data_IF_165202843333
#
_entry.id   IF_165202843333
#
_cell.length_a   1.000
_cell.length_b   1.000
_cell.length_c   1.000
_cell.angle_alpha   90.00
_cell.angle_beta   90.00
_cell.angle_gamma   90.00
#
_symmetry.space_group_name_H-M   'P 1'
#
loop_
_entity.id
_entity.type
_entity.pdbx_description
1 polymer ?
#
# COMPACT_ATOMS: atom_id res chain seq x y z
N UNK A 1 -8.18 -2.30 -18.14
CA UNK A 1 -7.55 -1.21 -18.62
C UNK A 1 -7.74 -0.56 -16.82
N UNK A 2 -7.77 -1.03 -16.16
CA UNK A 2 -7.19 -0.89 -14.45
C UNK A 2 -6.05 -0.29 -14.37
N UNK A 3 -5.21 -1.31 -15.03
CA UNK A 3 -3.71 -1.65 -14.09
C UNK A 3 -3.25 -0.38 -15.07
N UNK A 4 -3.65 0.12 -16.12
CA UNK A 4 -2.61 1.03 -17.37
C UNK A 4 -3.30 2.65 -16.21
N UNK A 5 -4.55 2.33 -15.89
CA UNK A 5 -4.88 3.98 -14.93
C UNK A 5 -3.90 3.82 -13.78
N UNK A 6 -3.79 2.56 -12.94
CA UNK A 6 -2.86 2.39 -11.92
C UNK A 6 -1.30 2.80 -12.52
N UNK A 7 -0.62 2.81 -13.07
CA UNK A 7 0.55 2.89 -13.96
C UNK A 7 0.63 4.69 -14.09
N UNK A 8 -0.62 5.03 -14.32
CA UNK A 8 -0.34 6.69 -14.49
C UNK A 8 -0.71 7.01 -12.94
N UNK A 9 -1.57 6.74 -12.34
CA UNK A 9 -1.45 7.00 -10.58
C UNK A 9 0.12 7.31 -10.26
N UNK A 10 0.40 6.20 -10.39
CA UNK A 10 2.16 5.65 -9.58
C UNK A 10 3.03 6.92 -10.49
N UNK A 11 2.97 6.86 -12.06
CA UNK A 11 3.42 8.15 -12.54
C UNK A 11 3.26 9.91 -12.48
N UNK A 12 2.30 10.09 -11.63
CA UNK A 12 1.61 11.10 -11.46
C UNK A 12 1.66 11.45 -10.00
N UNK A 13 2.57 10.79 -9.20
CA UNK A 13 3.10 10.80 -7.95
C UNK A 13 2.05 10.23 -6.57
N UNK A 14 1.06 9.37 -7.32
CA UNK A 14 0.31 8.29 -6.07
C UNK A 14 -0.47 9.03 -5.35
N UNK A 15 -1.14 10.22 -6.28
CA UNK A 15 -2.25 11.41 -5.58
C UNK A 15 -1.34 12.43 -4.37
N UNK A 16 -0.15 12.44 -4.70
CA UNK A 16 0.68 13.57 -3.95
C UNK A 16 1.23 14.88 -4.75
N UNK A 17 1.19 14.41 -6.29
CA UNK A 17 0.73 15.48 -7.04
C UNK A 17 -0.10 16.16 -7.58
N UNK A 18 -0.14 16.86 -8.51
CA UNK A 18 -1.09 17.89 -9.43
C UNK A 18 -2.50 17.87 -9.93
N UNK A 19 -2.39 16.04 -9.52
CA UNK A 19 -3.90 15.07 -9.89
C UNK A 19 -4.04 13.95 -8.95
N UNK A 20 -5.33 14.04 -8.71
CA UNK A 20 -5.73 12.88 -8.29
C UNK A 20 -6.70 11.81 -8.90
N UNK A 21 -6.14 10.41 -9.03
CA UNK A 21 -6.91 9.50 -9.31
C UNK A 21 -8.15 8.49 -8.47
N UNK A 22 -9.44 8.25 -9.33
CA UNK A 22 -10.32 7.90 -8.07
C UNK A 22 -10.47 6.86 -8.68
N UNK A 23 -10.98 5.67 -8.65
CA UNK A 23 -11.35 4.56 -9.17
C UNK A 23 -12.91 4.74 -8.40
N UNK A 24 -14.34 4.69 -9.39
CA UNK A 24 -15.89 4.65 -9.23
C UNK A 24 -16.44 3.51 -9.44
N UNK A 25 -16.57 2.96 -8.93
CA UNK A 25 -17.49 1.14 -9.27
C UNK A 25 -18.90 1.95 -9.43
N UNK A 26 -19.57 0.75 -10.52
CA UNK A 26 -20.83 0.77 -10.57
C UNK A 26 -21.72 -0.71 -10.09
N UNK A 27 -22.55 -1.04 -8.80
CA UNK A 27 -22.97 -1.82 -8.75
C UNK A 27 -22.10 -3.00 -7.59
N UNK A 28 -20.87 -2.92 -7.84
CA UNK A 28 -20.14 -4.03 -6.80
C UNK A 28 -19.94 -2.81 -5.57
N UNK A 29 -19.96 -4.21 -4.55
CA UNK A 29 -19.39 -4.15 -2.86
C UNK A 29 -18.47 -3.78 -2.32
N UNK A 30 -17.96 -3.32 -1.25
CA UNK A 30 -16.56 -3.14 -0.84
C UNK A 30 -15.82 -4.24 -1.22
N UNK A 31 -16.02 -5.24 -0.99
CA UNK A 31 -15.78 -6.98 -1.06
C UNK A 31 -15.00 -7.00 -1.88
N UNK A 32 -16.22 -7.30 -3.34
CA UNK A 32 -15.92 -7.05 -4.60
C UNK A 32 -14.97 -6.60 -4.93
N UNK A 33 -15.12 -5.11 -4.80
CA UNK A 33 -14.12 -4.04 -5.33
C UNK A 33 -12.68 -4.49 -4.31
N UNK A 34 -12.57 -4.34 -3.27
CA UNK A 34 -11.34 -4.67 -2.73
C UNK A 34 -10.47 -5.88 -3.29
N UNK A 35 -11.57 -7.56 -3.51
CA UNK A 35 -10.76 -7.89 -4.77
C UNK A 35 -10.75 -7.84 -5.65
N UNK A 36 -11.14 -6.94 -6.71
CA UNK A 36 -10.62 -6.94 -7.93
C UNK A 36 -9.36 -5.74 -7.85
N UNK A 37 -9.03 -4.84 -6.76
CA UNK A 37 -7.85 -4.02 -6.69
C UNK A 37 -7.18 -4.49 -6.17
N UNK A 38 -7.08 -5.88 -5.55
CA UNK A 38 -5.59 -6.85 -4.81
C UNK A 38 -5.60 -7.50 -6.61
N UNK A 39 -6.41 -8.38 -6.98
CA UNK A 39 -6.40 -9.13 -8.06
C UNK A 39 -5.57 -7.63 -9.34
N UNK A 40 -5.84 -6.94 -8.91
CA UNK A 40 -4.87 -6.12 -10.64
C UNK A 40 -4.11 -4.99 -10.48
N UNK A 41 -3.79 -4.93 -8.94
CA UNK A 41 -2.66 -4.26 -7.98
C UNK A 41 -2.96 -2.79 -8.47
N UNK A 42 -4.43 -2.39 -7.80
CA UNK A 42 -4.96 -1.08 -7.94
C UNK A 42 -4.40 -0.59 -6.41
N UNK A 43 -3.75 0.73 -6.29
CA UNK A 43 -3.28 1.05 -5.47
C UNK A 43 -3.90 2.85 -5.24
N UNK A 44 -4.31 3.32 -6.27
CA UNK A 44 -5.19 4.69 -5.98
C UNK A 44 -6.79 4.60 -5.89
N UNK A 45 -7.21 4.69 -4.63
CA UNK A 45 -8.55 4.54 -3.83
C UNK A 45 -10.00 4.65 -5.05
N UNK A 46 -10.67 3.87 -4.55
CA UNK A 46 -11.82 3.10 -4.92
C UNK A 46 -13.35 3.52 -4.46
N UNK A 47 -14.40 3.83 -5.32
CA UNK A 47 -15.75 3.77 -4.36
C UNK A 47 -16.26 2.54 -5.08
N UNK A 48 -16.91 2.07 -4.20
CA UNK A 48 -17.74 1.06 -4.35
C UNK A 48 -19.06 1.48 -4.53
N UNK A 49 -19.88 0.40 -6.08
CA UNK A 49 -21.41 0.88 -6.22
C UNK A 49 -21.78 1.02 -4.55
N UNK A 50 -21.86 0.19 -3.69
CA UNK A 50 -22.99 -0.38 -2.71
C UNK A 50 -22.53 1.45 -1.69
N UNK A 51 -21.35 1.85 -1.76
CA UNK A 51 -20.95 3.21 -1.17
C UNK A 51 -21.20 4.59 -2.01
N UNK A 52 -22.07 4.70 -2.83
CA UNK A 52 -22.07 5.94 -3.42
C UNK A 52 -21.59 5.73 -4.83
N UNK A 53 -20.74 4.96 -5.18
CA UNK A 53 -19.98 4.72 -6.54
C UNK A 53 -21.10 4.74 -7.93
N UNK A 54 -22.31 4.06 -7.92
CA UNK A 54 -23.47 3.56 -8.63
C UNK A 54 -24.52 4.89 -8.66
N UNK A 55 -24.05 5.91 -7.55
CA UNK A 55 -24.85 7.26 -8.12
C UNK A 55 -23.88 8.08 -8.42
N UNK A 56 -22.87 8.06 -8.39
CA UNK A 56 -22.00 9.18 -8.38
C UNK A 56 -22.01 8.54 -10.49
N UNK A 57 -21.70 7.42 -10.42
CA UNK A 57 -21.48 7.10 -12.31
C UNK A 57 -23.04 7.72 -12.97
N UNK A 58 -23.99 7.55 -12.57
CA UNK A 58 -25.43 7.82 -12.86
C UNK A 58 -25.81 9.18 -12.80
N UNK A 59 -24.87 10.18 -11.70
CA UNK A 59 -24.94 11.53 -12.15
C UNK A 59 -24.33 11.58 -13.40
N UNK A 60 -22.94 11.63 -13.19
CA UNK A 60 -21.85 11.42 -14.52
C UNK A 60 -22.25 11.18 -15.79
N UNK A 61 -23.49 10.55 -15.90
CA UNK A 61 -24.17 9.56 -17.25
C UNK A 61 -23.48 8.65 -17.61
N UNK A 62 -22.65 7.83 -16.64
CA UNK A 62 -21.58 6.86 -17.41
C UNK A 62 -22.82 5.84 -18.00
N UNK A 63 -22.60 5.17 -18.83
CA UNK A 63 -23.62 4.50 -19.37
C UNK A 63 -22.73 3.10 -20.36
N UNK A 64 -21.28 3.11 -20.33
CA UNK A 64 -19.97 2.25 -20.39
C UNK A 64 -18.90 1.94 -19.44
N UNK A 65 -18.42 0.82 -19.55
CA UNK A 65 -17.49 1.01 -18.63
C UNK A 65 -15.89 -0.15 -19.24
N UNK A 66 -14.82 0.83 -19.35
CA UNK A 66 -14.91 1.84 -18.59
C UNK A 66 -14.80 2.89 -19.17
N UNK A 67 -15.01 3.79 -18.64
CA UNK A 67 -14.71 5.34 -18.80
C UNK A 67 -13.91 6.24 -17.92
N UNK A 68 -12.90 7.14 -18.56
CA UNK A 68 -12.04 8.05 -17.97
C UNK A 68 -12.53 9.27 -18.08
N UNK A 69 -12.88 10.30 -16.73
CA UNK A 69 -13.31 11.79 -16.63
C UNK A 69 -11.79 12.62 -16.25
N UNK A 70 -11.72 13.40 -16.79
CA UNK A 70 -11.01 14.32 -16.12
C UNK A 70 -11.39 15.78 -16.25
N UNK A 71 -11.29 16.29 -15.15
CA UNK A 71 -11.85 17.26 -13.99
C UNK A 71 -10.70 18.04 -13.65
N UNK A 72 -10.92 19.02 -14.27
CA UNK A 72 -10.29 20.59 -13.67
C UNK A 72 -10.54 21.21 -12.21
N UNK A 73 -9.54 21.65 -11.63
CA UNK A 73 -10.11 22.10 -10.30
C UNK A 73 -11.05 23.17 -9.84
N UNK A 74 -11.30 23.88 -11.04
CA UNK A 74 -12.50 24.63 -10.75
C UNK A 74 -13.89 23.68 -11.35
N UNK A 75 -14.04 22.37 -11.38
CA UNK A 75 -15.07 21.57 -11.69
C UNK A 75 -15.70 21.48 -12.96
N UNK A 76 -14.63 21.79 -13.60
CA UNK A 76 -15.36 21.55 -15.00
C UNK A 76 -14.79 20.39 -15.14
N UNK A 77 -15.66 19.54 -16.45
CA UNK A 77 -14.88 17.97 -16.90
C UNK A 77 -14.37 19.12 -18.17
N UNK A 78 -13.09 18.70 -18.63
CA UNK A 78 -12.05 19.22 -19.20
C UNK A 78 -11.77 17.54 -20.48
N UNK A 79 -12.12 16.50 -20.09
CA UNK A 79 -12.29 14.60 -20.87
C UNK A 79 -13.95 14.40 -20.74
N UNK A 80 -14.63 14.04 -21.17
CA UNK A 80 -15.63 13.21 -20.72
C UNK A 80 -15.57 11.92 -20.82
N UNK A 81 -14.73 11.25 -21.66
CA UNK A 81 -14.22 10.20 -22.22
C UNK A 81 -13.29 10.12 -22.84
N UNK A 82 -12.15 9.47 -22.03
CA UNK A 82 -10.75 9.33 -22.23
C UNK A 82 -10.46 8.05 -23.29
N UNK A 83 -10.97 7.86 -24.42
CA UNK A 83 -11.24 6.68 -25.41
C UNK A 83 -10.42 7.34 -26.74
N UNK A 84 -10.05 6.14 -27.03
CA UNK A 84 -9.20 4.93 -26.26
C UNK A 84 -8.39 5.50 -24.83
N UNK A 85 -8.33 4.53 -24.40
CA UNK A 85 -7.27 5.07 -22.71
C UNK A 85 -6.23 3.55 -22.81
N UNK A 86 -5.28 4.42 -22.73
CA UNK A 86 -3.42 3.81 -22.24
C UNK A 86 -2.88 4.63 -21.63
N UNK A 87 -2.18 3.86 -20.75
CA UNK A 87 -1.15 5.06 -19.73
C UNK A 87 -0.40 6.17 -20.53
N UNK A 88 0.08 5.86 -21.88
CA UNK A 88 0.38 6.69 -22.90
C UNK A 88 -0.43 7.99 -22.82
N UNK A 89 -1.89 7.28 -23.34
CA UNK A 89 -2.47 8.37 -23.79
C UNK A 89 -3.28 9.26 -22.34
N UNK A 90 -3.11 8.94 -21.12
CA UNK A 90 -3.56 9.16 -20.29
C UNK A 90 -2.28 9.71 -20.20
N UNK A 91 -1.00 10.27 -19.57
CA UNK A 91 -0.23 10.64 -19.37
C UNK A 91 0.35 12.09 -20.27
N UNK A 92 0.28 11.62 -21.57
CA UNK A 92 0.14 12.89 -22.74
C UNK A 92 -1.20 13.74 -22.23
N UNK A 93 -2.11 13.44 -22.07
CA UNK A 93 -3.46 14.06 -22.25
C UNK A 93 -3.30 15.00 -21.04
N UNK A 94 -2.72 14.45 -19.49
CA UNK A 94 -2.41 15.17 -18.59
C UNK A 94 -1.11 16.29 -18.36
N UNK A 95 -0.15 15.78 -19.11
CA UNK A 95 0.87 16.54 -19.50
C UNK A 95 0.58 18.01 -20.48
N UNK A 96 -0.82 17.88 -21.50
CA UNK A 96 -0.72 18.48 -21.98
C UNK A 96 -1.75 19.71 -21.68
N UNK A 97 -2.31 19.20 -20.07
CA UNK A 97 -2.84 20.74 -19.09
C UNK A 97 -1.77 20.60 -18.26
N UNK A 98 -0.58 21.04 -18.42
CA UNK A 98 0.61 21.49 -17.52
C UNK A 98 1.33 20.53 -16.39
N UNK A 99 0.09 19.35 -16.49
CA UNK A 99 0.13 18.50 -15.53
C UNK A 99 1.95 17.65 -15.48
N UNK A 100 2.88 17.92 -14.22
CA UNK A 100 4.24 17.33 -14.07
C UNK A 100 4.17 15.65 -13.57
N UNK A 101 4.82 14.90 -14.19
CA UNK A 101 5.01 13.64 -13.55
C UNK A 101 5.86 14.09 -12.00
N UNK A 102 5.88 13.37 -11.09
CA UNK A 102 6.24 13.40 -10.29
C UNK A 102 6.43 11.89 -9.36
N UNK A 103 7.56 11.15 -9.24
CA UNK A 103 7.37 9.97 -8.60
C UNK A 103 6.71 9.94 -6.97
N UNK A 104 6.10 8.61 -6.75
CA UNK A 104 5.44 8.55 -5.59
C UNK A 104 6.75 8.93 -4.22
N UNK A 105 6.20 9.66 -3.29
CA UNK A 105 6.93 9.82 -2.13
C UNK A 105 6.51 9.08 -1.12
N UNK A 106 7.50 7.70 -1.20
CA UNK A 106 7.52 7.18 0.03
C UNK A 106 8.41 7.80 0.94
N UNK A 107 7.48 7.64 2.58
CA UNK A 107 8.34 7.96 3.30
C UNK A 107 9.86 6.93 3.44
N UNK A 108 10.95 7.50 4.31
CA UNK A 108 12.43 7.24 4.57
C UNK A 108 11.78 6.19 5.18
N UNK A 109 10.85 5.80 6.34
CA UNK A 109 10.62 4.59 7.42
C UNK A 109 9.79 3.27 5.88
N UNK A 110 9.10 3.93 5.11
CA UNK A 110 8.36 2.57 4.09
C UNK A 110 9.24 2.06 2.95
N UNK A 111 10.45 2.88 2.75
CA UNK A 111 12.11 2.44 2.23
C UNK A 111 12.72 1.18 3.17
N UNK A 112 12.91 1.93 4.41
CA UNK A 112 13.22 0.55 5.35
C UNK A 112 12.84 -0.24 5.88
N UNK A 113 11.07 -0.39 5.82
CA UNK A 113 10.44 -1.37 6.17
C UNK A 113 10.99 -2.46 5.08
N UNK A 114 10.80 -2.25 3.71
CA UNK A 114 11.53 -2.79 2.43
C UNK A 114 12.31 -3.76 2.71
N UNK A 115 13.19 -3.40 3.17
CA UNK A 115 14.80 -3.97 3.83
C UNK A 115 14.71 -4.78 5.15
N UNK A 116 13.09 -5.23 5.31
CA UNK A 116 13.02 -6.21 6.97
C UNK A 116 12.49 -7.24 6.18
N UNK A 117 13.01 -8.48 6.42
CA UNK A 117 12.11 -9.45 6.01
C UNK A 117 12.16 -10.09 7.54
N UNK A 118 11.04 -11.21 7.38
CA UNK A 118 10.58 -11.88 9.15
C UNK A 118 10.16 -13.38 8.20
N UNK A 119 11.05 -14.58 8.68
CA UNK A 119 10.40 -15.85 8.07
C UNK A 119 11.14 -16.80 9.26
N UNK A 120 10.41 -18.11 9.56
CA UNK A 120 9.24 -18.71 8.34
C UNK A 120 8.30 -17.87 9.61
N UNK A 121 7.13 -17.86 9.06
CA UNK A 121 6.08 -17.74 9.74
C UNK A 121 4.85 -18.72 8.93
N UNK A 122 4.32 -19.54 9.92
CA UNK A 122 4.41 -19.21 11.15
C UNK A 122 5.94 -19.61 11.93
N UNK A 123 6.49 -19.28 12.79
CA UNK A 123 7.79 -19.58 13.46
C UNK A 123 7.18 -20.99 14.50
N UNK A 124 8.22 -21.91 14.13
CA UNK A 124 8.29 -23.69 14.82
C UNK A 124 9.01 -23.04 15.88
N UNK A 125 10.57 -23.67 16.11
CA UNK A 125 11.72 -23.26 17.08
C UNK A 125 12.26 -21.62 17.24
N UNK A 126 12.35 -21.66 15.69
CA UNK A 126 12.98 -20.03 15.45
C UNK A 126 12.38 -19.37 14.59
N UNK A 127 12.59 -17.83 14.91
CA UNK A 127 12.22 -16.83 13.88
C UNK A 127 13.65 -15.95 13.32
N UNK A 128 13.50 -15.72 12.29
CA UNK A 128 14.50 -14.95 11.44
C UNK A 128 14.14 -13.72 11.17
N UNK A 129 15.18 -12.65 11.60
CA UNK A 129 14.87 -11.20 10.99
C UNK A 129 16.07 -10.66 10.16
N UNK A 130 16.00 -11.03 9.02
CA UNK A 130 16.99 -10.07 7.70
C UNK A 130 16.71 -9.10 7.79
N UNK A 131 17.86 -8.04 8.14
CA UNK A 131 17.79 -6.50 7.85
C UNK A 131 18.46 -6.13 7.41
N UNK A 132 18.34 -6.04 5.56
CA UNK A 132 18.85 -5.63 4.71
C UNK A 132 19.65 -4.30 4.93
N UNK A 133 20.70 -3.68 4.27
CA UNK A 133 21.12 -2.14 3.63
C UNK A 133 21.23 -1.41 5.15
N UNK A 134 21.78 -2.16 6.07
CA UNK A 134 21.56 -1.64 7.70
C UNK A 134 22.14 0.07 7.81
N UNK A 135 20.76 0.58 7.73
CA UNK A 135 20.30 1.87 7.47
C UNK A 135 19.56 2.53 9.12
N UNK A 136 19.47 1.37 9.90
CA UNK A 136 19.11 1.51 11.36
C UNK A 136 19.95 2.01 12.44
N UNK A 137 20.07 3.00 13.62
CA UNK A 137 20.69 3.20 14.22
C UNK A 137 20.54 2.81 15.62
N UNK A 138 19.58 2.93 16.25
CA UNK A 138 19.37 2.02 17.55
C UNK A 138 17.70 1.41 17.19
N UNK A 139 17.70 0.00 16.21
CA UNK A 139 16.66 -0.20 16.06
C UNK A 139 16.65 -1.41 17.60
N UNK A 140 15.11 -0.96 18.21
CA UNK A 140 14.50 -2.06 19.13
C UNK A 140 13.27 -2.90 18.65
N UNK A 141 13.67 -3.89 18.56
CA UNK A 141 12.98 -5.39 18.50
C UNK A 141 11.22 -5.55 19.90
N UNK A 142 10.33 -5.60 19.25
CA UNK A 142 9.64 -5.83 20.43
C UNK A 142 8.38 -7.20 19.52
N UNK A 143 8.21 -8.02 20.68
CA UNK A 143 7.15 -8.76 19.94
C UNK A 143 5.97 -8.79 21.14
N UNK A 144 4.60 -8.19 20.76
CA UNK A 144 3.56 -8.02 21.37
C UNK A 144 2.24 -9.65 21.52
N UNK A 145 1.66 -9.87 22.49
CA UNK A 145 0.67 -10.74 22.03
C UNK A 145 -0.59 -9.53 21.69
N UNK A 146 -1.44 -10.40 21.30
CA UNK A 146 -2.78 -9.83 21.04
C UNK A 146 -3.51 -8.71 21.68
N UNK A 147 -3.14 -8.96 23.12
CA UNK A 147 -3.76 -7.84 24.49
C UNK A 147 -2.57 -6.51 24.16
N UNK A 148 -1.77 -7.00 23.41
CA UNK A 148 -0.64 -5.65 23.74
C UNK A 148 0.35 -5.58 24.49
N UNK A 149 0.63 -6.80 25.38
CA UNK A 149 1.62 -7.11 26.48
C UNK A 149 2.93 -7.21 25.41
N UNK A 150 4.09 -6.73 26.06
CA UNK A 150 4.86 -6.65 25.52
C UNK A 150 5.85 -8.76 25.87
N UNK A 151 6.03 -9.43 25.20
CA UNK A 151 6.39 -11.12 25.51
C UNK A 151 8.22 -10.97 25.29
N UNK A 152 8.69 -10.10 24.40
CA UNK A 152 9.75 -10.46 23.72
C UNK A 152 10.19 -8.77 23.87
N UNK A 153 11.81 -8.38 24.05
CA UNK A 153 12.05 -7.22 24.02
C UNK A 153 14.18 -7.23 23.64
N UNK A 154 14.14 -6.60 22.43
CA UNK A 154 15.58 -6.50 21.89
C UNK A 154 16.34 -5.53 21.39
N UNK A 155 17.39 -4.71 21.79
CA UNK A 155 18.41 -3.91 20.92
C UNK A 155 18.94 -4.82 20.00
N UNK A 156 18.24 -4.37 18.47
CA UNK A 156 19.18 -5.44 17.92
C UNK A 156 20.34 -4.97 17.28
N UNK A 157 21.75 -5.54 16.96
CA UNK A 157 22.60 -5.36 16.12
C UNK A 157 22.69 -4.76 14.85
N UNK A 158 23.04 -4.18 14.44
CA UNK A 158 22.81 -3.78 13.29
C UNK A 158 23.71 -4.05 11.96
N UNK A 159 25.02 -5.30 12.24
CA UNK A 159 26.14 -5.88 11.82
C UNK A 159 26.02 -6.29 10.33
N UNK A 160 24.71 -6.11 9.66
CA UNK A 160 24.32 -7.16 8.37
C UNK A 160 24.04 -8.35 8.50
N UNK A 161 23.89 -9.03 9.72
CA UNK A 161 23.65 -10.41 10.18
C UNK A 161 22.71 -10.96 10.28
N UNK A 162 21.77 -12.04 9.90
CA UNK A 162 20.67 -12.57 9.94
C UNK A 162 19.91 -13.07 11.92
N UNK A 163 19.34 -12.36 12.35
CA UNK A 163 18.49 -12.06 13.65
C UNK A 163 18.35 -13.54 14.03
N UNK A 164 18.71 -14.29 15.02
CA UNK A 164 17.73 -15.76 15.18
C UNK A 164 17.24 -15.10 16.59
N UNK A 165 15.52 -15.54 16.68
CA UNK A 165 14.86 -15.22 17.93
C UNK A 165 14.42 -16.90 18.47
N UNK A 166 14.99 -17.30 19.56
CA UNK A 166 14.33 -18.73 19.78
C UNK A 166 12.83 -18.37 20.34
N UNK A 167 11.81 -18.78 19.81
CA UNK A 167 10.55 -19.15 19.74
C UNK A 167 9.87 -20.35 21.07
N UNK A 168 10.87 -21.33 20.90
CA UNK A 168 10.58 -22.56 21.79
C UNK A 168 9.62 -22.14 22.81
N UNK A 169 9.99 -21.14 23.39
CA UNK A 169 9.07 -20.72 25.11
C UNK A 169 7.95 -19.94 25.01
N UNK A 170 7.86 -19.35 23.60
CA UNK A 170 6.74 -18.56 23.24
C UNK A 170 5.13 -19.82 23.04
N UNK A 171 4.40 -19.40 23.21
CA UNK A 171 3.28 -19.88 23.64
C UNK A 171 2.77 -20.39 21.82
N UNK A 172 1.96 -21.25 21.51
CA UNK A 172 1.50 -20.93 20.01
C UNK A 172 0.09 -19.80 20.04
N UNK A 173 0.36 -19.22 18.70
CA UNK A 173 -1.11 -18.14 18.75
C UNK A 173 -0.12 -17.00 17.67
N UNK A 174 -1.06 -15.84 17.85
CA UNK A 174 -0.84 -14.61 16.87
C UNK A 174 -0.17 -13.68 17.53
N UNK A 175 0.90 -13.06 17.03
CA UNK A 175 1.79 -12.13 18.00
C UNK A 175 2.17 -10.73 17.04
N UNK A 176 2.58 -9.26 17.73
CA UNK A 176 2.40 -8.64 16.94
C UNK A 176 4.09 -8.36 16.90
N UNK A 177 5.18 -8.27 15.63
CA UNK A 177 6.29 -8.02 15.99
C UNK A 177 6.45 -6.52 15.54
N UNK A 178 7.41 -6.04 16.03
CA UNK A 178 7.61 -4.14 16.01
C UNK A 178 9.04 -4.17 15.78
N UNK A 179 9.58 -2.94 14.80
CA UNK A 179 11.20 -2.53 14.84
C UNK A 179 10.98 -0.89 14.97
N UNK A 180 11.28 -0.39 16.31
CA UNK A 180 11.54 1.02 16.41
C UNK A 180 13.05 1.45 16.22
N UNK A 181 13.06 2.80 15.37
CA UNK A 181 14.60 3.10 15.24
C UNK A 181 14.30 4.79 15.54
N UNK A 182 15.98 4.93 16.82
CA UNK A 182 14.90 6.48 16.69
C UNK A 182 14.19 7.33 17.93
N UNK A 183 13.09 6.20 17.96
CA UNK A 183 11.40 6.40 18.53
C UNK A 183 10.31 6.24 17.22
N UNK A 184 10.65 6.36 16.06
CA UNK A 184 9.60 5.31 15.00
C UNK A 184 9.49 4.47 15.08
N UNK A 185 8.32 4.22 14.56
CA UNK A 185 8.02 2.68 14.04
C UNK A 185 8.18 2.75 12.77
N UNK A 186 9.55 1.57 12.82
CA UNK A 186 10.07 1.47 10.78
C UNK A 186 9.51 0.14 10.45
N UNK A 187 9.30 -0.84 11.20
CA UNK A 187 8.45 -2.07 11.05
C UNK A 187 7.26 -2.54 11.77
N UNK A 188 6.06 -3.32 11.09
CA UNK A 188 5.45 -3.85 11.98
C UNK A 188 4.94 -5.01 11.15
N UNK A 189 4.95 -6.42 12.01
CA UNK A 189 4.38 -7.38 11.29
C UNK A 189 3.31 -8.31 12.11
N UNK A 190 1.97 -8.75 11.37
CA UNK A 190 1.59 -9.89 12.50
C UNK A 190 2.51 -11.15 12.44
N UNK A 191 2.83 -11.94 12.74
CA UNK A 191 3.55 -13.19 12.68
C UNK A 191 2.43 -14.49 13.79
N UNK A 192 3.00 -15.35 12.96
CA UNK A 192 2.05 -16.90 13.90
C UNK A 192 3.55 -17.75 14.35
N UNK A 193 3.46 -18.54 15.80
CA UNK A 193 4.21 -19.22 16.50
C UNK A 193 3.02 -20.71 16.56
N UNK A 194 3.65 -21.19 15.69
CA UNK A 194 3.38 -23.32 15.84
C UNK A 194 4.49 -24.27 16.28
N UNK A 195 4.37 -24.63 17.33
CA UNK A 195 5.16 -25.77 17.25
C UNK A 195 4.47 -27.20 16.80
#
# INVERSE_FOLDING_TARGET
MAPQGNASYIYFGCNQGDVIFLGIDDGDSDAEVINFDNQFGIDYPTISGDKGGTTICNNYGITAYPTYILIAPNRNIVVQDMWPFSTAICNSTLESYGIQSMPCQTSINDLLAKTIAIYPIPAQSELFIDIQNNKLTNPILSIYDVTGQIIYLENLKTNNAVHTINTSLINNGSYILQIVDNSEVIFRKLISIAH
#
